data_IF_635438067582
#
_entry.id   IF_635438067582
#
_cell.length_a   1.000
_cell.length_b   1.000
_cell.length_c   1.000
_cell.angle_alpha   90.00
_cell.angle_beta   90.00
_cell.angle_gamma   90.00
#
_symmetry.space_group_name_H-M   'P 1'
#
loop_
_entity.id
_entity.type
_entity.pdbx_description
1 polymer ?
#
# COMPACT_ATOMS: atom_id res chain seq x y z
N UNK A 1 -28.19 6.26 -12.83
CA UNK A 1 -27.90 4.69 -13.56
C UNK A 1 -29.55 3.49 -12.89
N UNK A 2 -29.48 3.24 -12.18
CA UNK A 2 -30.97 2.41 -12.18
C UNK A 2 -32.31 3.54 -12.69
N UNK A 3 -32.80 4.25 -12.24
CA UNK A 3 -33.53 5.20 -12.54
C UNK A 3 -33.66 5.72 -13.79
N UNK A 4 -32.10 5.74 -14.35
CA UNK A 4 -32.43 5.61 -15.79
C UNK A 4 -32.91 4.75 -16.65
N UNK A 5 -32.00 3.60 -16.47
CA UNK A 5 -32.86 2.20 -17.05
C UNK A 5 -33.97 1.87 -16.93
N UNK A 6 -34.82 2.42 -16.03
CA UNK A 6 -35.67 2.10 -15.97
C UNK A 6 -36.97 3.29 -16.65
N UNK A 7 -36.86 4.16 -16.47
CA UNK A 7 -37.11 5.37 -17.01
C UNK A 7 -36.95 5.11 -18.90
N UNK A 8 -35.68 5.01 -19.60
CA UNK A 8 -35.38 4.87 -20.62
C UNK A 8 -35.72 3.90 -21.50
N UNK A 9 -35.75 2.26 -20.64
CA UNK A 9 -35.81 0.71 -21.23
C UNK A 9 -36.78 0.33 -20.03
N UNK A 10 -37.50 0.81 -20.01
CA UNK A 10 -38.23 0.08 -18.59
C UNK A 10 -37.68 -1.54 -17.99
N UNK A 11 -36.22 -1.25 -17.59
CA UNK A 11 -35.63 -2.59 -16.97
C UNK A 11 -35.92 -2.20 -15.33
N UNK A 12 -36.32 -3.13 -14.84
CA UNK A 12 -36.36 -2.90 -13.17
C UNK A 12 -34.36 -4.29 -13.33
N UNK A 13 -34.14 -2.89 -12.64
CA UNK A 13 -32.39 -3.03 -12.04
C UNK A 13 -32.68 -3.06 -10.41
N UNK A 14 -32.32 -4.25 -9.52
CA UNK A 14 -31.37 -4.05 -8.62
C UNK A 14 -30.30 -3.75 -8.47
N UNK A 15 -29.96 -2.63 -7.59
CA UNK A 15 -28.47 -2.03 -7.70
C UNK A 15 -28.11 -3.16 -6.19
N UNK A 16 -26.57 -3.83 -6.53
CA UNK A 16 -25.86 -4.51 -5.82
C UNK A 16 -24.48 -3.59 -5.34
N UNK A 17 -24.64 -2.70 -3.99
CA UNK A 17 -23.54 -1.77 -3.83
C UNK A 17 -22.49 -2.58 -3.53
N UNK A 18 -21.09 -2.82 -4.13
CA UNK A 18 -19.87 -2.96 -3.82
C UNK A 18 -19.38 -2.54 -2.73
N UNK A 19 -19.82 -2.48 -1.61
CA UNK A 19 -19.46 -1.75 -0.12
C UNK A 19 -19.00 -3.35 0.53
N UNK A 20 -17.80 -2.72 1.29
CA UNK A 20 -17.77 -4.11 2.09
C UNK A 20 -18.03 -4.13 3.03
N UNK A 21 -18.55 -4.99 3.76
CA UNK A 21 -19.30 -4.69 5.05
C UNK A 21 -18.70 -4.28 5.99
N UNK A 22 -19.18 -3.30 6.60
CA UNK A 22 -18.60 -2.32 8.32
C UNK A 22 -18.77 -3.52 9.04
N UNK A 23 -19.06 -4.29 9.24
CA UNK A 23 -18.75 -5.43 10.14
C UNK A 23 -16.97 -6.13 10.26
N UNK A 24 -16.96 -5.96 8.74
CA UNK A 24 -15.64 -6.77 8.12
C UNK A 24 -14.43 -6.09 8.16
N UNK A 25 -14.70 -4.68 8.27
CA UNK A 25 -13.59 -3.96 7.61
C UNK A 25 -14.13 -2.43 8.42
N UNK A 26 -12.53 -2.48 8.77
CA UNK A 26 -12.31 -1.32 10.04
C UNK A 26 -10.89 -0.03 9.67
N UNK A 27 -11.10 0.98 10.02
CA UNK A 27 -9.60 1.70 9.78
C UNK A 27 -8.72 1.07 11.12
N UNK A 28 -7.76 0.91 10.10
CA UNK A 28 -6.44 0.42 11.89
C UNK A 28 -6.14 1.96 12.56
N UNK A 29 -6.13 1.40 13.94
CA UNK A 29 -5.64 2.33 14.69
C UNK A 29 -4.08 2.93 14.42
N UNK A 30 -3.74 3.69 15.01
CA UNK A 30 -1.98 3.94 14.88
C UNK A 30 -0.95 2.82 15.40
N UNK A 31 -1.43 2.19 16.47
CA UNK A 31 -0.96 0.95 16.98
C UNK A 31 -0.89 -0.32 15.82
N UNK A 32 -1.92 -0.50 15.34
CA UNK A 32 -2.20 -1.46 14.42
C UNK A 32 -1.54 -0.80 13.35
N UNK A 33 -1.14 -0.04 12.68
CA UNK A 33 -0.61 0.53 11.47
C UNK A 33 0.77 0.23 11.70
N UNK A 34 1.37 0.84 12.99
CA UNK A 34 2.79 0.33 13.15
C UNK A 34 3.53 -1.35 13.78
N UNK A 35 2.61 -2.09 13.76
CA UNK A 35 2.49 -3.11 14.59
C UNK A 35 2.75 -3.94 12.55
N UNK A 36 1.82 -3.48 11.74
CA UNK A 36 1.88 -3.79 10.67
C UNK A 36 3.11 -3.53 10.18
N UNK A 37 3.02 -2.44 9.88
CA UNK A 37 4.53 -1.73 9.22
C UNK A 37 5.58 -2.73 9.69
N UNK A 38 5.91 -2.48 10.78
CA UNK A 38 7.13 -3.48 11.70
C UNK A 38 6.99 -4.61 11.01
N UNK A 39 5.82 -5.53 10.97
CA UNK A 39 6.06 -6.96 10.57
C UNK A 39 5.85 -6.38 8.63
N UNK A 40 5.87 -5.91 8.08
CA UNK A 40 5.90 -5.82 6.64
C UNK A 40 7.52 -5.62 6.11
N UNK A 41 7.66 -4.53 7.46
CA UNK A 41 9.16 -4.40 7.09
C UNK A 41 10.20 -5.52 7.14
N UNK A 42 9.99 -6.49 7.89
CA UNK A 42 10.63 -7.21 8.22
C UNK A 42 10.87 -8.68 6.70
N UNK A 43 9.61 -8.54 5.64
CA UNK A 43 9.54 -9.18 4.34
C UNK A 43 11.09 -8.98 3.71
N UNK A 44 10.65 -9.92 2.99
CA UNK A 44 11.69 -10.07 1.86
C UNK A 44 12.06 -8.56 1.10
N UNK A 45 10.80 -7.87 1.03
CA UNK A 45 11.05 -6.79 0.55
C UNK A 45 10.49 -5.33 1.54
N UNK A 46 10.54 -6.02 2.54
CA UNK A 46 10.31 -4.72 3.82
C UNK A 46 11.43 -3.27 3.90
N UNK A 47 11.96 -2.93 3.21
CA UNK A 47 12.90 -2.32 3.29
C UNK A 47 12.49 -0.76 2.96
N UNK A 48 11.48 -0.92 2.05
CA UNK A 48 10.26 -0.09 1.97
C UNK A 48 9.53 0.34 2.90
N UNK A 49 9.42 -0.12 4.17
CA UNK A 49 8.71 -0.21 5.35
C UNK A 49 10.00 0.79 6.54
N UNK A 50 11.05 -0.21 6.14
CA UNK A 50 12.25 0.04 7.38
C UNK A 50 12.15 0.21 8.74
N UNK A 51 11.95 -1.20 8.72
CA UNK A 51 11.81 -1.46 10.22
C UNK A 51 12.83 -1.59 10.84
N UNK A 52 12.95 -0.84 12.39
CA UNK A 52 13.61 -0.87 13.14
C UNK A 52 13.69 -2.17 14.45
N UNK A 53 13.47 -3.01 14.33
CA UNK A 53 12.64 -3.89 15.75
C UNK A 53 13.51 -3.18 16.88
N UNK A 54 14.93 -3.20 17.01
CA UNK A 54 15.28 -2.53 18.30
C UNK A 54 15.32 -1.48 18.81
N UNK A 55 14.84 -0.43 17.87
CA UNK A 55 14.21 0.72 18.24
C UNK A 55 12.70 1.25 17.92
N UNK A 56 11.89 -0.42 18.31
CA UNK A 56 10.16 0.05 18.11
C UNK A 56 10.06 1.02 17.17
N UNK A 57 10.35 0.91 15.70
CA UNK A 57 10.31 2.17 14.92
C UNK A 57 10.45 1.55 13.22
N UNK A 58 9.87 2.03 12.69
CA UNK A 58 9.63 2.15 11.07
C UNK A 58 9.60 3.26 10.18
N UNK A 59 9.79 3.78 9.33
CA UNK A 59 10.22 4.72 8.28
C UNK A 59 9.21 5.59 8.67
N UNK A 60 7.74 5.37 9.40
CA UNK A 60 6.72 5.90 9.17
C UNK A 60 6.29 6.42 10.56
N UNK A 61 6.65 5.50 11.51
CA UNK A 61 6.03 5.42 13.29
C UNK A 61 7.00 5.11 13.68
N UNK A 62 6.91 5.72 15.39
CA UNK A 62 7.79 5.06 16.33
C UNK A 62 7.43 5.17 17.63
N UNK A 63 7.71 4.07 18.67
CA UNK A 63 7.00 4.05 19.82
C UNK A 63 8.01 4.46 21.05
N UNK A 64 7.43 5.10 21.94
CA UNK A 64 7.90 5.71 22.78
C UNK A 64 8.40 4.49 23.69
N UNK A 65 9.65 4.41 24.18
CA UNK A 65 10.21 3.44 24.99
C UNK A 65 9.44 3.40 26.33
N UNK A 66 9.44 4.97 26.94
CA UNK A 66 8.96 5.29 28.22
C UNK A 66 7.49 4.82 28.41
N UNK A 67 7.03 5.78 27.40
CA UNK A 67 5.25 6.10 27.50
C UNK A 67 4.17 4.89 27.07
N UNK A 68 5.63 4.09 26.02
CA UNK A 68 5.13 2.74 24.80
C UNK A 68 3.53 3.43 24.08
N UNK A 69 3.67 5.14 23.63
CA UNK A 69 2.53 5.71 22.77
C UNK A 69 3.41 5.60 21.60
N UNK A 70 2.36 5.35 20.18
CA UNK A 70 3.02 5.24 19.22
C UNK A 70 2.53 6.16 18.51
N UNK A 71 3.46 7.22 18.03
CA UNK A 71 3.50 8.42 16.88
C UNK A 71 3.75 8.19 15.84
N UNK A 72 3.13 8.84 14.72
CA UNK A 72 4.26 9.45 13.65
C UNK A 72 5.09 9.89 13.67
N UNK A 73 6.02 9.62 12.58
CA UNK A 73 7.51 10.65 12.83
C UNK A 73 7.22 11.73 11.42
N UNK A 74 7.62 12.89 12.54
CA UNK A 74 7.75 14.46 11.43
C UNK A 74 8.04 14.17 10.21
N UNK A 75 9.67 13.16 9.79
CA UNK A 75 9.99 13.42 8.79
C UNK A 75 9.33 12.14 7.62
N UNK A 76 8.53 11.40 8.20
CA UNK A 76 8.06 10.30 7.23
C UNK A 76 7.35 10.63 6.12
N UNK A 77 7.96 9.57 5.15
CA UNK A 77 7.27 9.59 3.63
C UNK A 77 5.83 9.65 4.15
N UNK A 78 5.34 9.95 2.58
CA UNK A 78 3.61 10.03 2.41
C UNK A 78 3.96 8.50 1.32
N UNK A 79 2.76 7.53 1.92
CA UNK A 79 2.68 6.12 1.15
C UNK A 79 1.44 6.40 0.39
N UNK A 80 1.79 6.03 -0.65
CA UNK A 80 0.96 6.19 -2.10
C UNK A 80 0.62 4.61 -2.43
N UNK A 81 -0.37 4.20 -2.46
CA UNK A 81 -1.12 2.52 -3.34
C UNK A 81 -1.85 3.09 -4.33
N UNK A 82 -1.23 2.58 -5.52
CA UNK A 82 -1.87 2.33 -6.91
C UNK A 82 -2.21 1.13 -7.26
N UNK A 83 -3.60 0.75 -7.77
CA UNK A 83 -3.52 -0.46 -8.17
C UNK A 83 -4.00 -0.53 -9.57
N UNK A 84 -3.49 -1.15 -10.33
CA UNK A 84 -3.50 -1.10 -12.22
C UNK A 84 -3.47 -2.35 -13.03
N UNK A 85 -4.72 -2.18 -13.78
CA UNK A 85 -4.69 -3.40 -14.50
C UNK A 85 -3.49 -3.54 -15.50
N UNK A 86 -2.49 -2.39 -16.08
CA UNK A 86 -1.75 -2.18 -17.14
C UNK A 86 -2.21 -2.45 -18.59
N UNK A 87 -3.43 -2.42 -18.37
CA UNK A 87 -4.21 -2.37 -19.92
C UNK A 87 -4.38 -1.33 -20.65
N UNK A 88 -4.26 -0.96 -22.43
CA UNK A 88 -4.31 0.05 -22.92
C UNK A 88 -5.39 1.08 -22.83
N UNK A 89 -6.49 0.46 -21.72
CA UNK A 89 -7.51 1.22 -21.68
C UNK A 89 -7.29 2.66 -20.50
N UNK A 90 -6.37 1.79 -19.62
CA UNK A 90 -5.88 2.79 -18.37
C UNK A 90 -5.02 3.87 -19.35
N UNK A 91 -5.58 5.12 -18.93
CA UNK A 91 -4.45 6.39 -19.24
C UNK A 91 -3.40 6.32 -17.83
N UNK A 92 -2.73 5.50 -17.73
CA UNK A 92 -1.60 4.91 -16.60
C UNK A 92 -0.53 6.45 -16.55
N UNK A 93 -0.68 7.21 -17.83
CA UNK A 93 0.08 8.28 -17.81
C UNK A 93 0.15 9.79 -17.19
N UNK A 94 -1.00 9.70 -16.96
CA UNK A 94 -1.54 10.68 -15.64
C UNK A 94 -0.79 10.66 -14.22
N UNK A 95 -0.48 9.29 -14.05
CA UNK A 95 0.15 9.21 -12.57
C UNK A 95 1.32 9.46 -12.33
N UNK A 96 2.12 8.99 -13.96
CA UNK A 96 3.65 9.13 -13.94
C UNK A 96 3.46 10.75 -14.13
N UNK A 97 2.94 11.49 -14.70
CA UNK A 97 3.10 12.81 -15.16
C UNK A 97 3.07 13.61 -13.80
N UNK A 98 2.16 13.17 -12.74
CA UNK A 98 1.77 13.83 -11.39
C UNK A 98 2.93 13.42 -10.83
N UNK A 99 3.16 12.70 -10.36
CA UNK A 99 4.22 11.82 -10.26
C UNK A 99 5.72 12.73 -10.08
N UNK A 100 5.79 13.11 -11.49
CA UNK A 100 6.99 13.71 -11.60
C UNK A 100 6.63 15.10 -11.80
N UNK A 101 5.70 15.70 -11.81
CA UNK A 101 5.47 17.28 -11.26
C UNK A 101 5.44 17.33 -10.16
N UNK A 102 5.27 16.38 -8.75
CA UNK A 102 5.30 16.64 -7.66
C UNK A 102 6.74 16.59 -7.22
N UNK A 103 7.51 15.71 -8.07
CA UNK A 103 8.98 15.50 -7.71
C UNK A 103 9.73 16.47 -8.09
N UNK A 104 9.18 17.62 -8.94
CA UNK A 104 10.06 19.09 -9.57
C UNK A 104 9.76 19.82 -8.60
N UNK A 105 8.40 20.14 -7.98
CA UNK A 105 8.14 20.72 -7.16
C UNK A 105 8.78 21.01 -5.49
N UNK A 106 8.63 19.19 -5.39
CA UNK A 106 9.56 18.62 -4.35
C UNK A 106 10.77 19.42 -4.21
N UNK A 107 11.90 19.23 -5.19
CA UNK A 107 12.87 19.93 -5.24
C UNK A 107 13.04 20.99 -4.97
N UNK A 108 11.99 22.11 -5.82
CA UNK A 108 12.07 23.76 -5.33
C UNK A 108 11.90 23.90 -4.06
N UNK A 109 11.12 22.93 -3.61
CA UNK A 109 10.31 23.00 -2.10
C UNK A 109 11.30 22.97 -0.85
N UNK A 110 12.34 22.01 -1.07
CA UNK A 110 13.63 21.97 0.05
C UNK A 110 14.24 22.82 -0.52
N UNK A 111 14.90 23.96 -1.19
CA UNK A 111 15.72 24.91 -1.43
C UNK A 111 15.03 26.39 -0.69
N UNK A 112 13.46 26.12 -0.95
CA UNK A 112 13.17 27.27 -0.35
C UNK A 112 12.47 27.45 1.66
N UNK A 113 12.13 26.84 2.01
CA UNK A 113 11.93 26.62 3.61
C UNK A 113 11.84 25.50 3.88
N UNK A 114 12.09 25.14 4.90
CA UNK A 114 11.88 23.89 6.16
C UNK A 114 9.93 24.06 6.32
N UNK A 115 9.09 25.15 6.46
CA UNK A 115 8.10 25.03 6.86
C UNK A 115 7.18 24.34 5.39
N UNK A 116 7.51 24.75 4.37
CA UNK A 116 6.77 24.44 2.89
C UNK A 116 7.76 23.32 2.44
N UNK A 117 8.41 22.70 2.64
CA UNK A 117 9.06 21.32 2.06
C UNK A 117 7.64 20.17 2.39
N UNK A 118 8.05 19.28 1.38
CA UNK A 118 7.27 18.54 0.99
C UNK A 118 7.59 17.10 1.03
N UNK A 119 7.16 16.30 1.56
CA UNK A 119 7.44 14.90 2.18
C UNK A 119 8.14 13.89 0.92
N UNK A 120 8.35 12.99 1.53
CA UNK A 120 8.90 11.80 -0.08
C UNK A 120 7.69 11.33 -0.27
N UNK A 121 7.38 10.91 -1.60
CA UNK A 121 6.35 10.25 -1.49
C UNK A 121 6.79 8.37 -1.70
N UNK A 122 6.63 7.34 -1.50
CA UNK A 122 6.39 5.90 -1.58
C UNK A 122 5.30 5.37 -2.93
N UNK A 123 5.84 5.62 -3.64
CA UNK A 123 4.33 4.92 -4.35
C UNK A 123 4.61 3.81 -4.72
N UNK A 124 3.69 3.05 -4.22
CA UNK A 124 3.35 1.59 -4.36
C UNK A 124 2.22 1.55 -5.72
N UNK A 125 2.72 0.86 -6.61
CA UNK A 125 2.14 0.10 -8.09
C UNK A 125 1.78 -1.90 -7.56
N UNK A 126 0.57 -2.05 -7.72
CA UNK A 126 0.29 -3.49 -7.98
C UNK A 126 -0.62 -3.55 -9.12
N UNK A 127 -0.19 -4.87 -9.47
CA UNK A 127 -1.30 -5.23 -10.54
C UNK A 127 -0.78 -5.79 -11.44
N UNK A 128 -1.32 -6.64 -12.55
CA UNK A 128 -0.59 -7.46 -13.65
C UNK A 128 -1.60 -6.81 -15.07
N UNK A 129 -0.58 -6.41 -15.85
CA UNK A 129 -1.41 -6.72 -17.68
C UNK A 129 -0.05 -6.55 -18.64
N UNK A 130 -0.42 -6.25 -19.74
CA UNK A 130 0.43 -6.12 -20.87
C UNK A 130 1.57 -4.90 -21.05
N UNK A 131 1.11 -4.17 -20.62
CA UNK A 131 1.72 -3.22 -20.60
C UNK A 131 2.73 -2.54 -19.40
N UNK A 132 3.10 -3.09 -18.52
CA UNK A 132 3.42 -3.13 -17.28
C UNK A 132 5.38 -3.02 -17.37
N UNK A 133 5.94 -3.77 -18.11
CA UNK A 133 7.14 -3.66 -18.62
C UNK A 133 7.50 -2.31 -19.26
N UNK A 134 6.82 -1.75 -19.71
CA UNK A 134 6.69 -0.84 -20.57
C UNK A 134 6.95 0.34 -19.95
N UNK A 135 6.03 0.38 -18.54
CA UNK A 135 6.05 1.51 -17.73
C UNK A 135 6.76 1.45 -16.69
N UNK A 136 6.91 0.18 -16.15
CA UNK A 136 8.24 -0.22 -15.13
C UNK A 136 9.94 0.67 -15.88
N UNK A 137 10.03 -0.05 -17.47
CA UNK A 137 11.73 0.65 -17.91
C UNK A 137 11.19 2.48 -17.98
N UNK A 138 9.94 2.64 -18.40
CA UNK A 138 9.45 4.21 -18.03
C UNK A 138 9.89 5.15 -16.94
N UNK A 139 9.45 4.37 -16.19
CA UNK A 139 9.85 5.06 -14.65
C UNK A 139 11.17 5.33 -14.01
N UNK A 140 12.44 4.14 -14.62
CA UNK A 140 13.65 3.30 -14.07
C UNK A 140 14.35 5.07 -14.96
N UNK A 141 13.93 5.18 -15.67
CA UNK A 141 14.37 6.13 -16.92
C UNK A 141 13.92 7.89 -16.43
N UNK A 142 13.39 7.76 -15.23
CA UNK A 142 12.65 9.16 -14.81
C UNK A 142 13.51 9.48 -13.91
N UNK A 143 13.82 9.40 -13.30
CA UNK A 143 14.74 9.14 -12.23
C UNK A 143 14.45 10.37 -11.51
N UNK A 144 13.41 10.14 -10.16
CA UNK A 144 12.98 10.81 -9.34
C UNK A 144 13.71 10.89 -8.15
N UNK A 145 13.86 11.64 -7.50
CA UNK A 145 14.74 11.88 -5.76
C UNK A 145 13.71 11.96 -4.68
N UNK A 146 12.35 12.24 -5.43
CA UNK A 146 11.45 12.73 -4.22
C UNK A 146 10.12 12.04 -4.21
N UNK A 147 10.14 10.84 -4.77
CA UNK A 147 8.90 10.02 -5.14
C UNK A 147 9.71 8.70 -5.89
N UNK A 148 9.69 7.71 -4.72
CA UNK A 148 10.18 6.39 -4.74
C UNK A 148 9.06 5.29 -5.54
N UNK A 149 9.46 4.75 -6.32
CA UNK A 149 8.43 4.21 -6.86
C UNK A 149 8.76 2.18 -6.47
N UNK A 150 7.99 1.60 -6.42
CA UNK A 150 8.11 0.60 -6.03
C UNK A 150 6.78 -0.24 -6.69
N UNK A 151 7.21 -1.86 -7.49
CA UNK A 151 6.52 -2.57 -7.91
C UNK A 151 5.85 -3.83 -7.01
N UNK A 152 4.90 -4.34 -7.09
CA UNK A 152 4.29 -5.64 -5.78
C UNK A 152 4.69 -6.47 -6.81
N UNK A 153 5.32 -6.95 -8.00
CA UNK A 153 5.86 -8.32 -8.34
C UNK A 153 7.41 -8.24 -7.28
N UNK A 154 7.84 -7.01 -6.70
CA UNK A 154 8.86 -7.15 -5.60
C UNK A 154 8.56 -8.08 -4.55
N UNK A 155 7.44 -7.99 -4.18
CA UNK A 155 6.77 -8.40 -2.85
C UNK A 155 6.13 -9.84 -2.56
N UNK A 156 6.46 -10.62 -4.11
CA UNK A 156 5.95 -11.90 -3.82
C UNK A 156 5.89 -12.81 -2.51
N UNK A 157 6.83 -12.76 -1.67
CA UNK A 157 6.03 -13.59 -0.70
C UNK A 157 5.84 -13.48 0.49
N UNK A 158 4.91 -12.08 0.61
CA UNK A 158 4.20 -11.23 1.56
C UNK A 158 3.10 -11.78 1.90
N UNK A 159 2.27 -12.64 0.79
CA UNK A 159 0.85 -13.29 1.12
C UNK A 159 0.85 -14.55 1.60
N UNK A 160 2.09 -15.46 1.35
CA UNK A 160 2.16 -16.74 1.61
C UNK A 160 2.16 -16.73 3.18
N UNK A 161 1.16 -16.67 4.02
CA UNK A 161 1.29 -17.30 5.64
C UNK A 161 1.14 -18.52 5.23
N UNK A 162 1.75 -19.71 6.29
CA UNK A 162 1.20 -21.13 6.16
C UNK A 162 -0.11 -20.98 6.73
N UNK A 163 -1.14 -21.85 6.53
CA UNK A 163 -2.70 -21.69 6.80
C UNK A 163 -2.03 -22.87 8.58
N UNK A 164 -2.72 -22.22 9.36
CA UNK A 164 -2.80 -22.77 10.68
C UNK A 164 -2.95 -24.45 10.99
N UNK A 165 -2.55 -25.43 10.67
CA UNK A 165 -2.76 -26.67 10.39
C UNK A 165 -3.46 -27.00 12.18
N UNK A 166 -4.76 -27.58 11.63
CA UNK A 166 -5.60 -28.41 12.90
C UNK A 166 -4.90 -29.25 13.32
N UNK A 167 -4.27 -29.37 14.60
CA UNK A 167 -4.40 -30.71 15.12
C UNK A 167 -4.90 -31.24 15.18
N UNK A 168 -5.48 -32.55 14.70
CA UNK A 168 -6.04 -34.14 15.00
C UNK A 168 -5.45 -34.80 15.52
N UNK A 169 -6.05 -34.66 16.97
CA UNK A 169 -6.37 -35.09 18.31
C UNK A 169 -6.13 -36.97 17.50
N UNK A 170 -4.75 -37.20 18.85
CA UNK A 170 -4.43 -38.63 19.38
C UNK A 170 -6.35 -39.55 19.59
N UNK A 171 -6.47 -40.48 18.49
CA UNK A 171 -7.19 -41.41 18.80
C UNK A 171 -6.24 -42.68 19.32
N UNK A 172 -6.16 -42.89 20.81
CA UNK A 172 -5.88 -44.26 21.64
C UNK A 172 -7.02 -45.14 20.80
N UNK A 173 -6.03 -46.60 20.36
CA UNK A 173 -6.78 -47.49 20.01
C UNK A 173 -6.12 -48.91 20.95
N UNK A 174 -6.48 -49.22 21.85
CA UNK A 174 -6.48 -50.35 22.60
C UNK A 174 -6.88 -51.61 21.81
N UNK A 175 -6.12 -52.54 21.54
CA UNK A 175 -6.64 -53.84 21.62
C UNK A 175 -5.47 -54.68 21.49
N UNK A 176 -5.82 -55.45 22.09
CA UNK A 176 -4.97 -57.14 23.18
C UNK A 176 -4.42 -58.15 21.95
#
# INVERSE_FOLDING_TARGET
>A
MREDLQRAWGVHAAVFYDRAPSSAFREFSLNEKHELLLRLGLGSNGQVFGAVPAEDATRFSIRDPSTREVRFRDDRPLLVISSTSWTPDEDFQILLDAAKKYNDVAAISRSSSPATRLPIIVLIITGRGPLKEFYMEKIQRMKMEYVEVVFCSDLTPMLSAPALTHGEGTVDSVVS
#
